data_IF_170623508334
#
_entry.id   IF_170623508334
#
_cell.length_a   1.000
_cell.length_b   1.000
_cell.length_c   1.000
_cell.angle_alpha   90.00
_cell.angle_beta   90.00
_cell.angle_gamma   90.00
#
_symmetry.space_group_name_H-M   'P 1'
#
loop_
_entity.id
_entity.type
_entity.pdbx_description
1 polymer ?
#
# COMPACT_ATOMS: atom_id res chain seq x y z
N UNK A 1 4.85 -28.17 -21.09
CA UNK A 1 3.76 -27.96 -20.46
C UNK A 1 3.86 -26.64 -20.68
N UNK A 2 2.49 -25.92 -21.04
CA UNK A 2 2.88 -23.91 -21.47
C UNK A 2 2.94 -23.40 -19.95
N UNK A 3 3.76 -22.45 -19.90
CA UNK A 3 3.80 -22.38 -18.18
C UNK A 3 2.32 -20.99 -18.21
N UNK A 4 1.64 -21.09 -16.93
CA UNK A 4 0.39 -20.39 -16.47
C UNK A 4 0.75 -18.57 -17.47
N UNK A 5 0.12 -17.80 -17.72
CA UNK A 5 0.36 -16.61 -18.01
C UNK A 5 0.52 -15.69 -16.43
N UNK A 6 1.12 -15.04 -16.16
CA UNK A 6 0.58 -14.12 -15.04
C UNK A 6 0.07 -13.19 -15.20
N UNK A 7 -1.51 -13.03 -14.75
CA UNK A 7 -2.76 -11.97 -14.91
C UNK A 7 -2.04 -11.43 -13.64
N UNK A 8 -2.55 -9.95 -13.48
CA UNK A 8 -3.19 -8.95 -12.56
C UNK A 8 -4.26 -8.20 -12.86
N UNK A 9 -5.88 -7.93 -11.95
CA UNK A 9 -6.92 -7.31 -12.55
C UNK A 9 -6.06 -6.44 -11.48
N UNK A 10 -7.09 -4.83 -11.87
CA UNK A 10 -6.34 -3.48 -11.14
C UNK A 10 -8.23 -3.15 -11.21
N UNK A 11 -8.97 -2.87 -9.94
CA UNK A 11 -9.90 -2.35 -9.71
C UNK A 11 -9.82 -1.03 -9.29
N UNK A 12 -10.08 0.18 -10.19
CA UNK A 12 -10.36 1.28 -10.18
C UNK A 12 -9.43 1.74 -10.67
N UNK A 13 -9.51 2.43 -12.26
CA UNK A 13 -8.93 2.76 -13.25
C UNK A 13 -8.71 4.10 -13.20
N UNK A 14 -8.80 4.64 -12.09
CA UNK A 14 -8.11 6.39 -11.54
C UNK A 14 -7.08 6.56 -11.68
N UNK A 15 -6.28 7.78 -11.51
CA UNK A 15 -5.01 8.21 -11.42
C UNK A 15 -4.04 7.34 -10.57
N UNK A 16 -4.28 7.23 -9.51
CA UNK A 16 -3.29 5.98 -8.79
C UNK A 16 -3.05 4.77 -9.51
N UNK A 17 -4.69 4.09 -9.76
CA UNK A 17 -4.28 3.09 -10.19
C UNK A 17 -3.65 2.97 -12.02
N UNK A 18 -3.87 4.18 -12.72
CA UNK A 18 -3.60 3.99 -14.32
C UNK A 18 -1.83 4.15 -13.89
N UNK A 19 -1.63 5.19 -12.97
CA UNK A 19 0.12 4.96 -12.68
C UNK A 19 0.71 3.84 -12.15
N UNK A 20 -0.15 3.16 -11.26
CA UNK A 20 0.47 1.29 -11.04
C UNK A 20 0.22 0.43 -12.50
N UNK A 21 -0.60 0.77 -13.49
CA UNK A 21 -0.98 -0.15 -14.55
C UNK A 21 0.04 0.35 -15.22
N UNK A 22 0.72 1.67 -15.59
CA UNK A 22 1.23 1.74 -16.71
C UNK A 22 2.64 1.64 -16.28
N UNK A 23 2.93 1.55 -14.89
CA UNK A 23 4.43 0.75 -14.64
C UNK A 23 4.48 -0.46 -15.04
N UNK A 24 3.14 -1.27 -14.56
CA UNK A 24 3.02 -2.72 -14.68
C UNK A 24 3.67 -2.90 -16.32
N UNK A 25 2.53 -1.95 -17.21
CA UNK A 25 2.59 -2.45 -18.29
C UNK A 25 3.79 -2.40 -19.16
N UNK A 26 4.47 -1.11 -18.95
CA UNK A 26 5.96 -0.92 -19.56
C UNK A 26 7.17 -2.13 -18.78
N UNK A 27 6.63 -2.96 -17.78
CA UNK A 27 7.75 -3.68 -17.34
C UNK A 27 8.06 -4.41 -17.66
N UNK A 28 7.20 -5.78 -18.26
CA UNK A 28 6.90 -6.43 -18.99
C UNK A 28 6.84 -7.83 -17.59
N UNK A 29 6.20 -7.38 -16.32
CA UNK A 29 6.22 -8.47 -15.00
C UNK A 29 4.90 -9.45 -15.27
N UNK A 30 4.29 -9.19 -15.98
CA UNK A 30 3.03 -9.84 -16.36
C UNK A 30 2.67 -10.12 -18.21
N UNK A 31 1.90 -11.23 -18.28
CA UNK A 31 1.17 -11.21 -19.56
C UNK A 31 0.26 -10.71 -19.89
N UNK A 32 -1.10 -10.56 -18.79
CA UNK A 32 -1.98 -10.22 -18.80
C UNK A 32 -2.65 -8.75 -17.97
N UNK A 33 -3.27 -8.22 -18.49
CA UNK A 33 -3.57 -7.14 -17.29
C UNK A 33 -5.06 -6.59 -17.43
N UNK A 34 -6.25 -6.70 -16.90
CA UNK A 34 -7.37 -6.59 -16.54
C UNK A 34 -7.80 -5.36 -15.62
N UNK A 35 -8.47 -4.49 -16.82
CA UNK A 35 -8.49 -3.68 -16.18
C UNK A 35 -10.49 -3.30 -15.88
N UNK A 36 -11.02 -3.22 -14.55
CA UNK A 36 -12.39 -2.82 -13.76
C UNK A 36 -12.41 -1.54 -13.56
N UNK A 37 -13.47 -0.69 -13.53
CA UNK A 37 -13.98 0.77 -13.38
C UNK A 37 -15.57 0.46 -13.29
N UNK A 38 -16.17 1.50 -11.41
CA UNK A 38 -17.38 1.77 -11.85
C UNK A 38 -17.85 1.63 -13.48
N UNK A 39 -17.30 3.21 -13.86
CA UNK A 39 -17.36 3.69 -15.07
C UNK A 39 -16.10 2.79 -16.58
N UNK A 40 -17.19 1.67 -16.94
CA UNK A 40 -17.09 0.69 -17.71
C UNK A 40 -16.19 0.99 -19.36
N UNK A 41 -17.07 2.20 -19.51
CA UNK A 41 -16.70 3.09 -20.67
C UNK A 41 -14.96 3.51 -20.60
N UNK A 42 -14.73 4.46 -19.21
CA UNK A 42 -13.49 4.34 -19.11
C UNK A 42 -12.31 3.48 -18.68
N UNK A 43 -12.46 2.19 -18.45
CA UNK A 43 -11.93 1.11 -18.08
C UNK A 43 -11.54 0.60 -19.66
N UNK A 44 -12.44 0.57 -20.78
CA UNK A 44 -12.50 0.71 -21.93
C UNK A 44 -11.65 1.50 -22.41
N UNK A 45 -11.02 2.50 -22.34
CA UNK A 45 -10.87 4.25 -22.82
C UNK A 45 -9.21 3.63 -22.36
N UNK A 46 -9.03 3.68 -21.09
CA UNK A 46 -8.00 3.31 -20.80
C UNK A 46 -7.15 2.21 -21.01
N UNK A 47 -8.11 0.77 -21.64
CA UNK A 47 -6.74 -0.42 -21.88
C UNK A 47 -6.98 0.10 -23.40
N UNK A 48 -7.59 0.70 -24.50
CA UNK A 48 -7.89 1.15 -25.61
C UNK A 48 -5.99 1.91 -25.63
N UNK A 49 -5.79 2.85 -24.94
CA UNK A 49 -4.73 3.95 -25.13
C UNK A 49 -3.36 2.87 -24.39
N UNK A 50 -3.25 2.11 -23.42
CA UNK A 50 -2.65 1.41 -23.84
C UNK A 50 -1.86 0.33 -24.55
N UNK A 51 -3.41 -0.23 -24.99
CA UNK A 51 -2.80 -1.42 -26.18
C UNK A 51 -2.62 -0.76 -27.50
N UNK A 52 -2.85 0.30 -27.92
CA UNK A 52 -2.03 1.52 -28.95
C UNK A 52 -0.69 1.81 -28.44
N UNK A 53 -0.24 1.52 -27.41
CA UNK A 53 1.61 1.29 -27.38
C UNK A 53 2.29 -0.03 -27.55
N UNK A 54 1.50 -0.89 -27.58
CA UNK A 54 1.83 -2.43 -27.37
C UNK A 54 3.05 -2.74 -28.12
N UNK A 55 3.18 -1.95 -29.55
CA UNK A 55 4.11 -2.34 -30.18
C UNK A 55 5.99 -1.77 -29.67
N UNK A 56 5.92 -0.95 -28.52
CA UNK A 56 6.47 -0.38 -27.83
C UNK A 56 6.84 -0.61 -26.57
N UNK A 57 6.64 -1.90 -25.88
CA UNK A 57 6.69 -2.51 -24.61
C UNK A 57 6.99 -4.17 -24.86
N UNK A 58 7.17 -4.75 -23.76
CA UNK A 58 7.34 -6.09 -23.89
C UNK A 58 5.79 -6.91 -24.08
N UNK A 59 5.60 -8.36 -24.98
CA UNK A 59 4.26 -8.66 -24.81
C UNK A 59 3.29 -8.37 -23.87
N UNK A 60 2.29 -7.67 -23.63
CA UNK A 60 0.76 -7.65 -22.79
C UNK A 60 0.18 -7.77 -23.42
N UNK A 61 -1.17 -8.71 -23.25
CA UNK A 61 -2.35 -7.96 -23.42
C UNK A 61 -3.14 -7.33 -22.02
N UNK A 62 -3.78 -6.33 -22.48
CA UNK A 62 -4.57 -5.64 -21.71
C UNK A 62 -5.88 -5.21 -22.37
N UNK A 63 -6.86 -5.94 -21.03
CA UNK A 63 -8.61 -6.33 -21.26
C UNK A 63 -9.24 -5.35 -20.31
N UNK A 64 -10.67 -4.77 -20.81
CA UNK A 64 -11.44 -4.23 -20.16
C UNK A 64 -12.54 -5.17 -19.82
N UNK A 65 -13.57 -5.16 -18.52
CA UNK A 65 -14.52 -5.65 -18.80
C UNK A 65 -15.35 -5.82 -16.78
N UNK A 66 -15.91 -7.07 -16.55
CA UNK A 66 -16.44 -6.71 -15.05
C UNK A 66 -15.63 -8.17 -14.29
N UNK A 67 -16.05 -7.76 -13.27
CA UNK A 67 -15.19 -9.49 -12.34
C UNK A 67 -15.30 -10.66 -12.59
N UNK A 68 -15.52 -10.99 -13.65
CA UNK A 68 -15.46 -12.30 -13.97
C UNK A 68 -13.80 -12.56 -14.42
N UNK A 69 -13.23 -11.13 -14.94
CA UNK A 69 -11.11 -11.30 -15.25
C UNK A 69 -10.64 -11.53 -13.83
N UNK A 70 -11.30 -11.57 -13.19
CA UNK A 70 -10.58 -12.02 -11.41
C UNK A 70 -10.52 -13.48 -11.52
N UNK A 71 -11.08 -14.40 -12.03
CA UNK A 71 -11.11 -15.85 -11.87
C UNK A 71 -9.78 -16.46 -11.91
N UNK A 72 -8.96 -16.34 -13.01
CA UNK A 72 -7.78 -17.05 -13.54
C UNK A 72 -6.35 -15.75 -12.71
N UNK A 73 -6.95 -14.74 -12.05
CA UNK A 73 -5.85 -13.68 -11.53
C UNK A 73 -5.13 -13.94 -11.07
N UNK A 74 -3.90 -13.83 -11.05
CA UNK A 74 -2.69 -13.87 -9.52
C UNK A 74 -2.55 -13.17 -8.86
N UNK A 75 -3.10 -12.08 -8.98
CA UNK A 75 -3.11 -10.59 -7.99
C UNK A 75 -4.44 -9.73 -8.65
N UNK A 76 -4.92 -9.11 -7.58
CA UNK A 76 -6.10 -8.11 -7.71
C UNK A 76 -5.23 -6.95 -7.11
N UNK A 77 -5.75 -5.68 -7.99
CA UNK A 77 -4.39 -4.03 -6.88
C UNK A 77 -6.28 -3.53 -7.08
N UNK A 78 -6.53 -3.48 -5.70
CA UNK A 78 -7.69 -2.24 -5.26
C UNK A 78 -6.70 -0.91 -5.56
N UNK A 79 -7.44 0.24 -6.34
CA UNK A 79 -7.08 1.34 -6.26
C UNK A 79 -8.50 2.19 -6.31
N UNK A 80 -9.43 1.47 -6.30
CA UNK A 80 -10.98 2.25 -6.00
C UNK A 80 -11.44 2.65 -5.14
N UNK A 81 -12.15 3.57 -5.08
CA UNK A 81 -12.73 4.27 -3.98
C UNK A 81 -12.99 6.13 -4.07
N UNK A 82 -13.69 6.08 -3.23
CA UNK A 82 -14.92 7.48 -3.42
C UNK A 82 -13.70 8.81 -2.62
N UNK A 83 -13.21 9.51 -3.26
CA UNK A 83 -12.16 10.79 -2.56
C UNK A 83 -13.13 11.50 -1.69
N UNK A 84 -12.35 11.75 -0.83
CA UNK A 84 -13.00 12.94 0.01
C UNK A 84 -13.09 14.17 -0.44
N UNK A 85 -14.49 14.48 -0.39
CA UNK A 85 -15.05 15.92 -0.92
C UNK A 85 -14.78 16.71 0.27
N UNK A 86 -14.69 18.04 -0.12
CA UNK A 86 -14.53 19.30 1.07
C UNK A 86 -15.59 19.45 1.98
N UNK A 87 -15.56 19.63 3.07
CA UNK A 87 -16.22 19.69 4.32
C UNK A 87 -16.68 17.99 4.89
N UNK A 88 -16.27 17.23 4.11
CA UNK A 88 -16.02 15.79 4.79
C UNK A 88 -15.15 15.25 5.58
N UNK A 89 -15.90 14.47 7.32
CA UNK A 89 -14.72 14.39 7.81
C UNK A 89 -14.19 13.00 7.48
N UNK A 90 -13.46 12.43 7.72
CA UNK A 90 -12.29 11.45 7.93
C UNK A 90 -13.51 10.17 7.84
N UNK A 91 -14.47 10.16 8.99
CA UNK A 91 -14.96 8.74 9.50
C UNK A 91 -16.48 8.92 8.28
N UNK A 92 -17.29 10.22 7.57
CA UNK A 92 -17.46 10.37 6.27
C UNK A 92 -16.80 9.23 5.42
N UNK A 93 -15.81 9.69 5.03
CA UNK A 93 -14.77 8.90 4.13
C UNK A 93 -14.91 7.19 4.62
N UNK A 94 -14.43 6.82 5.45
CA UNK A 94 -14.49 5.33 6.30
C UNK A 94 -15.51 4.78 5.96
N UNK A 95 -16.73 5.79 5.98
CA UNK A 95 -18.63 4.82 6.24
C UNK A 95 -19.04 5.01 4.46
N UNK A 96 -18.58 5.61 3.68
CA UNK A 96 -18.47 5.44 1.76
C UNK A 96 -17.68 4.42 1.57
N UNK A 97 -16.79 4.49 2.16
CA UNK A 97 -15.85 3.07 1.57
C UNK A 97 -15.37 2.05 2.09
N UNK A 98 -15.88 1.73 3.14
CA UNK A 98 -16.47 0.49 4.02
C UNK A 98 -17.22 -0.35 2.83
N UNK A 99 -18.42 0.36 2.87
CA UNK A 99 -19.26 -0.03 1.70
C UNK A 99 -18.72 -0.07 0.32
N UNK A 100 -18.13 0.23 -0.17
CA UNK A 100 -17.54 0.12 -1.80
C UNK A 100 -16.54 -1.47 -1.41
N UNK A 101 -16.27 -1.33 -0.40
CA UNK A 101 -14.91 -2.52 -0.41
C UNK A 101 -15.97 -3.91 -0.41
N UNK A 102 -17.09 -3.44 0.70
CA UNK A 102 -18.17 -4.75 0.60
C UNK A 102 -18.55 -5.18 -0.23
N UNK A 103 -19.17 -4.53 -1.38
CA UNK A 103 -19.05 -4.96 -2.47
C UNK A 103 -18.10 -5.46 -3.71
N UNK A 104 -17.04 -4.66 -3.45
CA UNK A 104 -16.20 -5.06 -4.23
C UNK A 104 -15.46 -7.02 -3.53
N UNK A 105 -15.54 -6.56 -2.23
CA UNK A 105 -15.57 -8.05 -1.77
C UNK A 105 -16.59 -9.04 -2.70
N UNK A 106 -17.25 -9.15 -2.13
CA UNK A 106 -18.70 -10.23 -2.67
C UNK A 106 -18.56 -10.68 -4.20
N UNK A 107 -17.84 -9.39 -4.81
CA UNK A 107 -17.78 -9.87 -6.47
C UNK A 107 -16.71 -10.43 -6.41
N UNK A 108 -15.17 -10.15 -5.77
CA UNK A 108 -14.63 -11.06 -5.77
C UNK A 108 -14.51 -12.31 -5.34
N UNK A 109 -15.37 -12.61 -5.05
CA UNK A 109 -15.49 -14.06 -3.70
C UNK A 109 -16.24 -14.70 -4.92
N UNK A 110 -17.48 -14.46 -5.30
CA UNK A 110 -17.94 -15.00 -6.25
C UNK A 110 -17.75 -14.90 -7.64
N UNK A 111 -16.43 -14.31 -7.96
CA UNK A 111 -15.70 -14.90 -9.40
C UNK A 111 -14.77 -15.70 -9.38
N UNK A 112 -14.84 -16.57 -7.97
CA UNK A 112 -13.92 -17.72 -7.84
C UNK A 112 -11.84 -17.46 -7.44
N UNK A 113 -11.91 -16.24 -7.39
CA UNK A 113 -10.61 -15.73 -7.01
C UNK A 113 -9.46 -16.50 -6.09
N UNK A 114 -9.04 -16.64 -6.51
CA UNK A 114 -7.87 -17.66 -5.65
C UNK A 114 -6.50 -17.52 -5.20
N UNK A 115 -6.50 -15.71 -5.60
CA UNK A 115 -4.71 -15.28 -5.72
C UNK A 115 -4.56 -14.74 -4.01
N UNK A 116 -4.01 -12.96 -4.66
CA UNK A 116 -3.50 -12.23 -3.90
C UNK A 116 -4.04 -10.73 -3.56
N UNK A 117 -4.50 -10.59 -3.14
CA UNK A 117 -5.21 -8.85 -3.42
C UNK A 117 -4.30 -7.82 -2.48
N UNK A 118 -3.80 -6.28 -3.13
CA UNK A 118 -3.18 -5.53 -2.67
C UNK A 118 -3.96 -4.05 -2.75
N UNK A 119 -4.36 -3.65 -1.58
CA UNK A 119 -5.48 -2.79 -1.57
C UNK A 119 -4.30 -1.14 -1.04
N UNK A 120 -5.09 -0.35 -2.37
CA UNK A 120 -4.36 0.98 -1.66
C UNK A 120 -5.25 2.40 -1.37
N UNK A 121 -6.47 1.81 -1.51
CA UNK A 121 -7.42 2.61 -1.41
C UNK A 121 -7.67 3.22 0.29
N UNK A 122 -8.38 4.06 0.47
CA UNK A 122 -8.19 5.04 1.74
C UNK A 122 -9.47 5.07 2.05
N UNK A 123 -9.18 5.01 3.76
CA UNK A 123 -8.44 4.80 4.79
C UNK A 123 -7.89 3.21 4.74
N UNK A 124 -6.92 3.08 4.04
CA UNK A 124 -6.12 1.70 3.64
C UNK A 124 -5.70 0.60 4.94
N UNK A 125 -5.28 1.15 5.97
CA UNK A 125 -5.47 0.09 7.17
C UNK A 125 -6.71 -0.34 7.40
N UNK A 126 -7.86 0.60 7.48
CA UNK A 126 -9.22 0.35 8.07
C UNK A 126 -9.89 -0.79 6.49
N UNK A 127 -9.92 -0.76 5.75
CA UNK A 127 -10.34 -1.33 4.22
C UNK A 127 -9.21 -2.45 4.22
N UNK A 128 -8.03 -2.39 4.33
CA UNK A 128 -7.39 -3.73 4.19
C UNK A 128 -8.50 -4.75 5.39
N UNK A 129 -8.47 -4.44 6.68
CA UNK A 129 -8.97 -4.78 7.72
C UNK A 129 -10.53 -5.60 7.17
N UNK A 130 -11.06 -4.48 6.48
CA UNK A 130 -12.46 -4.62 6.39
C UNK A 130 -12.62 -5.53 5.17
N UNK A 131 -11.34 -5.64 3.89
CA UNK A 131 -12.10 -6.52 2.92
C UNK A 131 -11.37 -8.14 3.30
N UNK A 132 -10.43 -8.36 4.34
CA UNK A 132 -10.13 -9.43 4.85
C UNK A 132 -11.26 -9.93 5.43
N UNK A 133 -11.97 -9.46 6.46
CA UNK A 133 -13.62 -9.36 6.90
C UNK A 133 -14.53 -10.05 6.12
N UNK A 134 -14.50 -9.42 4.66
CA UNK A 134 -15.29 -9.84 4.27
C UNK A 134 -15.42 -11.08 2.99
N UNK A 135 -13.78 -10.94 2.58
CA UNK A 135 -13.82 -12.00 1.60
C UNK A 135 -13.66 -13.26 2.07
N UNK A 136 -13.12 -13.51 3.50
CA UNK A 136 -12.50 -14.80 4.44
C UNK A 136 -11.59 -15.18 3.65
N UNK A 137 -10.64 -14.76 2.94
CA UNK A 137 -9.37 -14.70 2.47
C UNK A 137 -8.26 -14.96 4.09
N UNK A 138 -7.73 -15.98 3.37
CA UNK A 138 -6.43 -16.42 4.39
C UNK A 138 -5.77 -15.02 4.64
N UNK A 139 -4.94 -14.36 5.69
CA UNK A 139 -4.40 -13.08 6.68
C UNK A 139 -3.41 -12.77 5.88
N UNK A 140 -2.54 -13.95 5.28
CA UNK A 140 -1.65 -13.36 4.47
C UNK A 140 -1.89 -12.93 3.20
N UNK A 141 -3.01 -13.65 2.05
CA UNK A 141 -3.66 -13.04 1.14
C UNK A 141 -3.88 -11.42 1.33
N UNK A 142 -4.02 -10.97 1.78
CA UNK A 142 -4.61 -9.56 1.72
C UNK A 142 -3.26 -8.34 2.01
N UNK A 143 -2.76 -7.74 1.38
CA UNK A 143 -1.41 -6.83 1.52
C UNK A 143 -2.24 -5.17 1.49
N UNK A 144 -2.69 -4.55 2.36
CA UNK A 144 -2.54 -3.40 2.15
C UNK A 144 -1.09 -2.71 1.93
N UNK A 145 -1.40 -1.62 0.67
CA UNK A 145 -0.16 -0.40 0.45
C UNK A 145 0.52 -0.37 1.90
N UNK A 146 0.05 0.24 2.83
CA UNK A 146 0.56 0.43 4.50
C UNK A 146 1.29 1.62 4.30
N UNK A 147 2.38 1.49 5.20
CA UNK A 147 3.69 2.75 4.96
C UNK A 147 4.62 2.69 4.35
N UNK A 148 4.62 1.77 3.11
CA UNK A 148 5.36 1.79 1.91
C UNK A 148 5.89 2.69 1.23
N UNK A 149 5.24 3.93 0.89
CA UNK A 149 4.90 5.07 0.08
C UNK A 149 5.76 6.58 1.32
N UNK A 150 5.16 5.85 2.47
CA UNK A 150 5.73 6.74 3.82
C UNK A 150 7.48 6.22 4.45
N UNK A 151 7.84 5.50 4.47
CA UNK A 151 9.02 5.10 4.31
C UNK A 151 9.63 5.03 3.39
N UNK A 152 9.41 5.38 1.79
CA UNK A 152 10.01 5.54 0.80
C UNK A 152 10.12 6.88 1.11
N UNK A 153 9.42 8.18 1.53
CA UNK A 153 9.69 9.63 1.46
C UNK A 153 10.35 9.50 2.41
N UNK A 154 10.15 9.02 3.74
CA UNK A 154 11.17 9.18 5.12
C UNK A 154 12.64 8.99 4.46
N UNK A 155 12.54 8.20 3.41
CA UNK A 155 13.90 7.80 3.17
C UNK A 155 14.86 8.76 2.41
N UNK A 156 13.72 9.25 1.28
CA UNK A 156 13.97 10.84 0.67
C UNK A 156 14.18 11.64 0.91
N UNK A 157 13.32 12.24 2.05
CA UNK A 157 14.01 13.19 2.63
C UNK A 157 15.32 13.01 3.96
N UNK A 158 15.99 12.29 4.58
CA UNK A 158 16.98 11.55 5.01
C UNK A 158 17.97 11.68 4.08
N UNK A 159 17.50 10.90 2.91
CA UNK A 159 18.73 10.91 1.87
C UNK A 159 19.19 12.57 1.03
N UNK A 160 18.16 13.31 1.10
CA UNK A 160 18.38 14.51 0.78
C UNK A 160 19.11 15.74 1.63
N UNK A 161 19.08 15.38 3.07
CA UNK A 161 19.33 15.65 4.21
C UNK A 161 20.92 15.80 4.19
N UNK A 162 20.78 14.22 3.96
CA UNK A 162 22.93 13.70 4.02
C UNK A 162 23.28 14.05 2.73
N UNK A 163 22.83 14.24 1.57
CA UNK A 163 23.56 13.99 0.25
C UNK A 163 23.38 12.80 -0.21
N UNK A 164 22.88 11.64 -0.14
CA UNK A 164 22.77 10.40 -0.30
C UNK A 164 21.81 9.72 -1.27
N UNK A 165 22.04 8.97 -2.10
CA UNK A 165 20.81 8.45 -2.57
C UNK A 165 19.64 7.45 -1.68
N UNK A 166 18.09 7.93 -1.69
CA UNK A 166 17.56 7.33 -0.82
C UNK A 166 17.67 6.02 -0.70
N UNK A 167 18.11 4.83 -1.59
CA UNK A 167 18.38 3.58 -1.45
C UNK A 167 19.42 2.99 -0.53
N UNK A 168 20.30 4.61 -0.07
CA UNK A 168 21.62 4.49 1.02
C UNK A 168 21.54 4.59 2.41
N UNK A 169 20.11 4.70 2.21
CA UNK A 169 19.54 4.99 3.61
C UNK A 169 18.27 3.76 4.08
N UNK A 170 18.32 2.91 4.86
CA UNK A 170 16.82 1.94 5.75
C UNK A 170 16.54 2.82 6.85
N UNK A 171 14.83 2.48 6.60
CA UNK A 171 14.16 3.42 7.64
C UNK A 171 12.77 3.24 7.02
N UNK A 172 11.98 2.85 8.24
CA UNK A 172 10.87 3.12 8.10
C UNK A 172 9.97 3.85 8.71
N UNK A 173 8.61 4.03 8.20
CA UNK A 173 7.63 4.55 8.57
C UNK A 173 6.43 3.04 8.94
N UNK A 174 5.96 3.42 10.31
CA UNK A 174 4.85 2.12 10.80
C UNK A 174 3.96 3.22 11.61
N UNK A 175 3.16 1.74 11.67
CA UNK A 175 1.58 2.05 12.22
C UNK A 175 0.33 2.48 11.14
N UNK A 176 -0.24 3.19 11.80
CA UNK A 176 -2.17 3.46 10.84
C UNK A 176 -1.30 4.51 9.36
N UNK A 177 -1.46 4.22 8.42
CA UNK A 177 -1.12 5.32 7.62
C UNK A 177 -2.02 6.74 7.70
N UNK A 178 -1.60 7.33 8.51
CA UNK A 178 -2.47 8.78 8.69
C UNK A 178 -1.52 9.55 9.61
N UNK A 179 -2.63 10.02 10.10
CA UNK A 179 -1.88 11.17 11.62
C UNK A 179 -1.14 10.08 12.31
N UNK A 180 -1.24 9.50 13.13
CA UNK A 180 -0.56 8.37 14.18
C UNK A 180 0.34 7.74 13.74
N UNK A 181 1.42 8.13 12.27
CA UNK A 181 2.35 6.77 11.99
C UNK A 181 3.14 7.62 12.71
N UNK A 182 4.26 6.62 12.77
CA UNK A 182 5.81 7.06 12.99
C UNK A 182 7.18 6.62 12.71
N UNK A 183 8.22 7.29 12.68
CA UNK A 183 9.19 6.70 12.22
C UNK A 183 9.85 6.16 13.26
N UNK A 184 10.26 4.71 12.36
CA UNK A 184 11.29 3.64 13.51
C UNK A 184 13.00 4.63 13.64
N UNK A 185 13.38 5.35 14.30
CA UNK A 185 14.31 5.70 14.43
C UNK A 185 15.25 4.94 14.87
N UNK A 186 15.16 4.41 16.01
CA UNK A 186 15.86 2.97 16.28
C UNK A 186 16.70 2.10 15.45
N UNK A 187 15.78 2.08 14.34
CA UNK A 187 15.78 1.14 12.94
C UNK A 187 16.29 1.71 11.83
N UNK A 188 16.95 3.20 11.99
CA UNK A 188 17.66 3.65 10.83
C UNK A 188 18.83 3.33 10.56
N UNK A 189 19.21 3.08 9.35
CA UNK A 189 20.45 2.81 9.21
C UNK A 189 21.18 3.67 7.87
N UNK A 190 22.31 4.17 7.97
CA UNK A 190 23.23 4.81 7.54
C UNK A 190 24.29 4.32 7.34
N UNK A 191 25.01 3.81 6.03
CA UNK A 191 26.41 3.57 5.72
C UNK A 191 26.62 1.91 6.41
N UNK A 192 25.47 1.35 6.73
CA UNK A 192 25.45 0.29 8.05
C UNK A 192 25.87 0.41 9.38
N UNK A 193 25.66 1.37 9.78
CA UNK A 193 25.33 2.33 10.97
C UNK A 193 24.31 2.32 11.64
N UNK A 194 23.83 1.73 12.64
CA UNK A 194 22.59 2.77 13.32
C UNK A 194 22.61 3.97 13.80
N UNK A 195 21.27 4.76 13.63
CA UNK A 195 21.77 6.25 13.38
C UNK A 195 22.14 6.77 14.61
N UNK A 196 22.01 6.37 15.75
CA UNK A 196 22.84 7.06 16.95
C UNK A 196 24.07 7.10 16.68
N UNK A 197 24.62 5.58 16.44
CA UNK A 197 26.02 5.31 15.92
C UNK A 197 26.20 6.21 15.05
N UNK A 198 25.75 6.59 13.61
CA UNK A 198 26.36 7.49 12.89
C UNK A 198 26.20 8.77 13.34
N UNK A 199 25.39 9.12 13.98
CA UNK A 199 25.51 10.83 14.73
C UNK A 199 26.35 11.02 15.36
N UNK A 200 27.23 9.94 16.22
CA UNK A 200 28.27 10.29 17.06
C UNK A 200 29.46 10.37 16.36
N UNK A 201 30.03 10.13 15.07
CA UNK A 201 30.80 10.12 13.99
C UNK A 201 30.60 10.84 12.66
N UNK A 202 29.49 11.44 12.64
CA UNK A 202 29.11 12.74 11.40
C UNK A 202 29.27 13.85 12.09
N UNK A 203 29.24 14.94 11.28
CA UNK A 203 28.41 16.09 11.28
C UNK A 203 27.57 16.63 11.73
N UNK A 204 26.44 15.90 11.98
CA UNK A 204 24.82 16.02 12.11
C UNK A 204 24.56 15.99 13.08
N UNK A 205 23.67 16.24 13.81
CA UNK A 205 23.15 16.59 15.58
C UNK A 205 21.47 15.93 14.92
N UNK A 206 20.96 15.39 16.09
CA UNK A 206 19.52 14.96 16.44
C UNK A 206 18.57 16.44 15.57
N UNK A 207 18.52 17.53 16.40
CA UNK A 207 18.08 18.76 15.71
C UNK A 207 18.41 18.75 14.02
N UNK A 208 19.16 18.24 13.50
CA UNK A 208 19.04 18.12 12.17
C UNK A 208 18.51 17.73 11.19
N UNK A 209 17.53 16.77 12.36
CA UNK A 209 16.03 15.70 11.38
C UNK A 209 15.16 16.21 12.43
N UNK A 210 15.06 16.60 13.20
CA UNK A 210 13.72 16.96 13.95
C UNK A 210 12.25 17.66 13.37
N UNK A 211 12.42 17.66 12.24
CA UNK A 211 11.72 18.20 11.02
C UNK A 211 11.33 17.36 9.84
N UNK A 212 11.99 16.00 10.12
CA UNK A 212 11.75 14.55 9.09
C UNK A 212 10.17 14.22 8.84
N UNK A 213 9.91 13.95 10.63
CA UNK A 213 8.60 12.52 10.70
C UNK A 213 7.46 14.01 10.15
N UNK A 214 7.33 15.18 10.83
CA UNK A 214 6.25 16.53 9.93
C UNK A 214 6.42 16.25 8.55
N UNK A 215 7.32 16.69 7.94
CA UNK A 215 7.93 16.42 6.56
C UNK A 215 7.23 15.50 5.81
N UNK A 216 7.61 13.88 6.11
CA UNK A 216 7.35 12.85 5.83
C UNK A 216 5.36 12.79 5.62
N UNK A 217 5.03 13.08 7.20
CA UNK A 217 3.44 13.42 7.41
C UNK A 217 2.59 14.44 6.41
N UNK A 218 3.42 15.31 6.38
CA UNK A 218 2.53 16.04 5.46
C UNK A 218 2.96 16.09 4.06
N UNK A 219 3.70 15.60 3.28
CA UNK A 219 4.24 14.94 2.22
C UNK A 219 2.89 15.17 1.55
N UNK A 220 1.72 14.24 1.73
CA UNK A 220 0.71 14.33 0.42
C UNK A 220 0.36 15.44 0.45
N UNK A 221 -0.10 16.26 1.54
CA UNK A 221 -0.62 17.08 1.53
C UNK A 221 -0.40 18.57 0.43
N UNK A 222 1.26 18.45 0.52
CA UNK A 222 1.70 19.39 -0.22
C UNK A 222 2.19 18.62 -1.48
N UNK A 223 1.96 17.58 -1.88
CA UNK A 223 1.73 17.52 -3.48
C UNK A 223 0.30 17.86 -4.02
N UNK A 224 -0.34 17.77 -3.09
CA UNK A 224 -2.21 17.61 -3.42
C UNK A 224 -2.68 18.82 -3.62
N UNK A 225 -1.97 20.06 -2.71
CA UNK A 225 -1.82 21.77 -2.79
C UNK A 225 -1.63 22.13 -4.05
N UNK A 226 -0.24 21.40 -4.77
CA UNK A 226 0.29 21.77 -5.75
C UNK A 226 -0.35 21.11 -6.81
N UNK A 227 -0.94 20.11 -7.31
CA UNK A 227 -1.26 18.83 -8.42
C UNK A 227 -2.30 17.78 -8.47
N UNK A 228 -3.19 18.56 -7.10
CA UNK A 228 -4.40 18.12 -6.81
C UNK A 228 -4.79 16.62 -6.15
N UNK A 229 -3.59 16.13 -6.71
CA UNK A 229 -3.80 14.71 -6.37
C UNK A 229 -2.32 14.28 -6.48
N UNK A 230 -2.13 13.08 -5.42
CA UNK A 230 -0.67 12.23 -5.37
C UNK A 230 -1.15 10.99 -5.97
N UNK A 231 0.10 10.01 -7.23
CA UNK A 231 -0.48 9.39 -7.64
C UNK A 231 0.59 8.23 -7.89
N UNK A 232 1.93 8.80 -8.80
CA UNK A 232 2.68 8.39 -9.22
C UNK A 232 3.92 7.61 -8.27
N UNK A 233 4.15 8.23 -6.98
CA UNK A 233 4.92 7.28 -5.69
C UNK A 233 4.03 6.35 -5.51
N UNK A 234 2.63 6.53 -5.45
CA UNK A 234 1.94 5.10 -4.77
C UNK A 234 2.08 4.15 -5.88
N UNK A 235 1.59 4.44 -7.17
CA UNK A 235 1.75 3.98 -8.10
C UNK A 235 3.04 2.93 -7.95
N UNK A 236 4.26 3.61 -7.43
CA UNK A 236 5.44 2.82 -7.47
C UNK A 236 5.38 1.80 -6.50
N UNK A 237 4.72 2.04 -5.40
CA UNK A 237 4.78 1.77 -4.10
C UNK A 237 4.04 -0.04 -4.10
N UNK A 238 3.00 0.28 -5.03
CA UNK A 238 2.01 -0.78 -5.57
C UNK A 238 2.38 -1.92 -6.36
N UNK A 239 3.83 -1.24 -7.40
CA UNK A 239 4.28 -1.70 -8.37
C UNK A 239 5.19 -2.68 -8.16
N UNK A 240 5.88 -1.96 -6.65
CA UNK A 240 6.97 -2.77 -5.67
C UNK A 240 6.30 -4.16 -5.02
N UNK A 241 4.98 -3.73 -4.54
CA UNK A 241 4.31 -5.04 -4.31
C UNK A 241 4.34 -6.08 -4.71
N UNK A 242 3.63 -5.69 -5.76
CA UNK A 242 3.48 -6.71 -6.86
C UNK A 242 4.60 -7.23 -7.17
N UNK A 243 5.03 -6.74 -7.96
CA UNK A 243 6.33 -7.36 -8.39
C UNK A 243 6.67 -8.52 -7.29
N UNK A 244 7.08 -7.64 -5.97
CA UNK A 244 7.63 -9.09 -5.25
C UNK A 244 6.51 -10.03 -5.12
N UNK A 245 5.40 -10.03 -5.11
CA UNK A 245 4.50 -11.24 -5.07
C UNK A 245 4.93 -12.35 -6.93
N UNK A 246 4.76 -11.81 -7.54
CA UNK A 246 4.92 -12.26 -8.85
C UNK A 246 6.20 -12.98 -8.95
N UNK A 247 7.01 -12.24 -8.25
CA UNK A 247 8.77 -12.66 -8.88
C UNK A 247 8.80 -14.10 -7.44
N UNK A 248 8.26 -13.92 -6.29
CA UNK A 248 8.65 -14.45 -5.26
C UNK A 248 9.66 -13.88 -4.59
N UNK A 249 10.01 -12.35 -4.48
CA UNK A 249 10.92 -11.94 -3.94
C UNK A 249 11.72 -11.89 -2.79
N UNK A 250 10.67 -12.33 -2.09
CA UNK A 250 10.52 -12.46 -0.43
C UNK A 250 11.41 -11.07 -0.01
N UNK A 251 11.16 -10.14 -0.01
CA UNK A 251 11.54 -9.16 -0.07
C UNK A 251 10.85 -8.15 1.46
N UNK A 252 11.61 -7.50 2.07
CA UNK A 252 11.10 -6.69 3.54
C UNK A 252 10.49 -5.83 2.56
N UNK A 253 9.11 -5.00 2.94
CA UNK A 253 8.33 -3.90 2.63
C UNK A 253 7.24 -3.65 3.64
N UNK A 254 7.26 -2.26 3.79
CA UNK A 254 6.65 -1.58 4.69
C UNK A 254 4.98 -1.76 4.19
N UNK A 255 4.23 -2.65 4.72
CA UNK A 255 3.24 -2.87 4.29
C UNK A 255 1.77 -3.04 5.28
N UNK A 256 0.67 -3.08 5.45
CA UNK A 256 -0.44 -3.29 5.96
C UNK A 256 -0.16 -4.25 6.19
N UNK A 257 0.57 -5.16 7.31
CA UNK A 257 0.77 -6.66 7.47
C UNK A 257 -0.34 -7.17 9.07
N UNK A 258 -0.60 -8.13 8.69
CA UNK A 258 -1.63 -8.52 10.09
C UNK A 258 -0.48 -9.18 11.36
N UNK A 259 -0.70 -7.93 12.23
CA UNK A 259 0.03 -8.08 13.61
C UNK A 259 -0.81 -9.05 14.32
N UNK A 260 -0.23 -10.03 14.62
CA UNK A 260 -0.44 -11.15 15.77
C UNK A 260 0.10 -11.44 16.98
N UNK A 261 0.21 -10.45 17.84
CA UNK A 261 1.41 -10.21 19.15
C UNK A 261 2.05 -9.63 18.70
N UNK A 262 2.53 -9.24 17.29
CA UNK A 262 3.56 -8.38 17.43
C UNK A 262 3.46 -6.40 18.24
N UNK A 263 4.67 -6.11 18.65
CA UNK A 263 4.27 -4.81 19.78
C UNK A 263 3.35 -4.85 20.43
N UNK A 264 2.70 -6.14 20.90
CA UNK A 264 1.99 -6.16 21.74
C UNK A 264 0.37 -6.01 21.20
N UNK A 265 0.35 -6.27 19.79
CA UNK A 265 -0.85 -5.62 19.08
C UNK A 265 -1.42 -6.45 18.71
N UNK A 266 -2.60 -7.59 18.38
CA UNK A 266 -3.04 -8.16 18.20
C UNK A 266 -4.42 -8.36 17.62
N UNK A 267 -4.51 -8.57 16.30
CA UNK A 267 -5.69 -8.84 15.84
C UNK A 267 -5.86 -7.74 14.35
N UNK A 268 -4.78 -6.73 14.01
CA UNK A 268 -5.22 -6.09 13.45
C UNK A 268 -3.97 -5.91 12.06
N UNK A 269 -4.45 -5.67 10.95
CA UNK A 269 -3.29 -4.82 9.84
C UNK A 269 -3.06 -3.88 9.84
N UNK A 270 -1.83 -3.38 10.32
CA UNK A 270 -1.24 -2.00 10.51
C UNK A 270 0.06 -1.88 9.72
N UNK A 271 0.52 -0.82 9.24
CA UNK A 271 1.88 -0.71 8.75
C UNK A 271 3.07 -0.65 9.08
N UNK A 272 3.58 -2.08 8.57
CA UNK A 272 4.67 -2.52 9.53
C UNK A 272 5.79 -3.03 8.68
N UNK A 273 6.71 -3.54 9.00
CA UNK A 273 7.83 -4.31 7.94
C UNK A 273 7.01 -5.74 7.93
N UNK A 274 7.23 -6.24 6.50
CA UNK A 274 6.63 -7.70 6.51
C UNK A 274 7.50 -8.33 4.99
N UNK A 275 7.83 -9.26 4.93
CA UNK A 275 8.53 -10.15 3.96
C UNK A 275 6.97 -10.53 3.14
N UNK A 276 7.24 -10.14 1.74
CA UNK A 276 6.30 -10.54 1.04
C UNK A 276 7.08 -10.68 -0.35
N UNK A 277 6.33 -12.38 -0.41
CA UNK A 277 6.29 -13.08 -1.06
C UNK A 277 4.95 -13.51 -1.87
N UNK A 278 4.90 -14.69 -3.30
CA UNK A 278 4.11 -15.43 -3.83
C UNK A 278 2.90 -15.13 -3.37
N UNK A 279 2.69 -16.03 -1.93
CA UNK A 279 1.39 -15.83 -1.16
C UNK A 279 1.02 -14.73 -0.55
N UNK A 280 1.63 -13.34 -0.92
CA UNK A 280 1.61 -12.34 -0.31
C UNK A 280 2.41 -11.90 0.98
N UNK A 281 1.74 -11.71 2.68
CA UNK A 281 3.04 -11.65 3.97
C UNK A 281 3.33 -12.98 3.98
N UNK A 282 4.51 -13.57 3.88
CA UNK A 282 4.64 -14.43 4.59
C UNK A 282 5.25 -14.50 6.08
N UNK A 283 5.24 -13.23 6.88
CA UNK A 283 5.83 -13.38 8.59
C UNK A 283 5.62 -11.30 8.05
N UNK A 284 5.30 -11.05 9.14
CA UNK A 284 5.74 -9.58 9.70
C UNK A 284 7.03 -9.47 10.43
N UNK A 285 7.96 -8.67 10.14
CA UNK A 285 9.07 -8.26 10.92
C UNK A 285 9.34 -7.11 12.04
N UNK A 286 8.91 -7.71 13.12
CA UNK A 286 8.83 -7.34 14.49
C UNK A 286 10.63 -6.32 14.71
N UNK A 287 10.12 -4.63 14.28
CA UNK A 287 11.39 -4.36 14.72
C UNK A 287 11.41 -4.03 16.39
N UNK A 288 12.91 -3.93 16.70
CA UNK A 288 12.96 -3.48 17.91
C UNK A 288 13.30 -1.95 18.09
N UNK A 289 11.85 -1.51 18.85
CA UNK A 289 11.41 -0.41 19.08
C UNK A 289 11.69 -0.46 20.47
N UNK A 290 12.09 1.21 20.81
CA UNK A 290 12.64 1.82 21.77
C UNK A 290 11.04 2.20 22.83
N UNK A 291 10.76 2.10 23.93
CA UNK A 291 9.69 1.98 25.07
C UNK A 291 8.88 3.22 24.49
N UNK A 292 9.21 4.38 24.14
CA UNK A 292 8.73 5.56 23.52
C UNK A 292 7.75 5.49 22.04
N UNK A 293 8.97 4.69 21.11
CA UNK A 293 8.35 4.03 19.48
C UNK A 293 7.65 2.47 19.79
N UNK A 294 7.28 1.79 21.22
CA UNK A 294 6.18 0.36 20.91
C UNK A 294 5.23 1.73 21.58
N UNK A 295 5.19 2.52 22.73
CA UNK A 295 3.93 3.69 23.06
C UNK A 295 3.49 3.81 22.21
N UNK A 296 4.26 4.58 20.74
CA UNK A 296 3.39 5.21 20.09
C UNK A 296 2.93 4.56 18.81
N UNK A 297 3.29 3.42 18.62
CA UNK A 297 2.79 1.91 17.92
C UNK A 297 1.80 1.52 18.17
N UNK A 298 1.48 1.43 19.58
CA UNK A 298 0.39 0.68 20.25
C UNK A 298 -0.56 1.82 20.47
N UNK A 299 -0.87 3.18 20.25
CA UNK A 299 -1.47 4.17 20.42
C UNK A 299 -2.02 4.29 18.95
N UNK A 300 -1.25 4.06 18.13
CA UNK A 300 -1.19 4.14 16.67
C UNK A 300 -2.41 3.05 16.03
N UNK A 301 -1.86 1.60 16.50
CA UNK A 301 -3.29 0.82 16.39
C UNK A 301 -3.99 0.65 17.05
N UNK A 302 -4.06 1.44 18.76
CA UNK A 302 -5.82 1.81 19.26
C UNK A 302 -6.57 3.22 18.63
N UNK A 303 -5.85 3.69 18.14
CA UNK A 303 -6.59 5.05 17.44
C UNK A 303 -7.29 3.99 15.71
N UNK A 304 -6.80 3.08 15.51
CA UNK A 304 -7.24 1.94 13.71
C UNK A 304 -7.96 1.25 14.85
N UNK A 305 -7.93 1.00 15.33
CA UNK A 305 -9.46 -0.20 15.86
C UNK A 305 -10.22 0.67 16.41
N UNK A 306 -10.36 1.83 17.23
CA UNK A 306 -11.31 2.56 17.36
C UNK A 306 -12.32 3.01 16.17
N UNK A 307 -11.10 3.17 14.93
CA UNK A 307 -12.05 3.76 13.66
C UNK A 307 -12.55 2.52 13.27
N UNK A 308 -12.10 1.52 13.20
CA UNK A 308 -12.31 0.06 12.51
C UNK A 308 -13.90 -0.20 13.19
N UNK A 309 -14.06 -0.26 14.69
CA UNK A 309 -15.11 -0.86 15.35
C UNK A 309 -16.33 0.23 15.09
N UNK A 310 -16.07 1.89 14.99
CA UNK A 310 -16.96 2.51 14.45
C UNK A 310 -17.40 2.14 12.67
N UNK A 311 -16.43 2.10 12.28
CA UNK A 311 -16.77 1.65 10.45
C UNK A 311 -17.74 0.14 10.43
N UNK A 312 -17.23 -0.33 11.55
CA UNK A 312 -18.48 -1.49 11.11
C UNK A 312 -19.63 -1.41 12.18
N UNK A 313 -19.88 -0.76 12.62
CA UNK A 313 -20.81 -0.27 13.48
C UNK A 313 -22.10 0.64 12.21
N UNK A 314 -21.29 1.32 11.41
CA UNK A 314 -22.12 1.85 10.29
C UNK A 314 -22.59 1.36 9.10
N UNK A 315 -22.29 0.17 9.66
CA UNK A 315 -22.67 -1.07 8.60
C UNK A 315 -24.09 -1.51 9.29
N UNK A 316 -24.32 -1.92 10.10
CA UNK A 316 -25.04 -2.55 10.53
C UNK A 316 -26.55 -1.48 11.14
N UNK A 317 -26.19 -0.24 10.61
CA UNK A 317 -27.36 1.05 11.11
C UNK A 317 -27.76 1.14 10.02
#
# INVERSE_FOLDING_TARGET
>A
MKAKNRKVVLIGAGMVGMSFAYQLYSSGLCEELGLIDFFAEKAEGEAMDLNHGGALVPPIKVTSGGYEQCADADVIVIAGGLPQKPGETRLDLVDKNIKVVKDMSEQIVASGFDGVIVIASNPVDVLTNALQKFTGFPRNRIVGSGTTLDSSRFRYILGDKLGLAPSSVRGYIIGEHGDTQLAAWSNVNVYGKQFDKFLETSRYTKEDFADVEEKVMRAAYEVINRKRATYYAIGLALFTIVKAILRDENVELAVSGYCDEHYGIDGLYIGTPAIVGREGVREVVELQLTDEETAKMQHSAKVLKETLEKAYASLEA
#
